data_IF_832140817034
#
_entry.id   IF_832140817034
#
_cell.length_a   1.000
_cell.length_b   1.000
_cell.length_c   1.000
_cell.angle_alpha   90.00
_cell.angle_beta   90.00
_cell.angle_gamma   90.00
#
_symmetry.space_group_name_H-M   'P 1'
#
loop_
_entity.id
_entity.type
_entity.pdbx_description
1 polymer ?
#
# COMPACT_ATOMS: atom_id res chain seq x y z
N UNK A 1 -5.24 1.02 -9.59
CA UNK A 1 -5.66 1.09 -8.38
C UNK A 1 -6.22 2.60 -8.86
N UNK A 2 -7.53 3.22 -8.37
CA UNK A 2 -7.55 4.50 -9.29
C UNK A 2 -8.52 4.86 -7.94
N UNK A 3 -8.11 6.42 -7.31
CA UNK A 3 -8.48 6.95 -6.47
C UNK A 3 -9.75 8.16 -7.08
N UNK A 4 -10.48 8.10 -6.36
CA UNK A 4 -11.86 8.56 -6.76
C UNK A 4 -11.74 9.95 -5.76
N UNK A 5 -11.80 11.24 -6.23
CA UNK A 5 -11.84 12.74 -5.89
C UNK A 5 -14.10 13.15 -5.36
N UNK A 6 -14.25 13.20 -4.23
CA UNK A 6 -15.75 13.43 -3.99
C UNK A 6 -16.47 14.54 -5.27
N UNK A 7 -17.44 14.41 -5.16
CA UNK A 7 -18.15 14.86 -6.26
C UNK A 7 -17.95 15.13 -7.80
N UNK A 8 -16.95 14.09 -8.54
CA UNK A 8 -16.67 13.74 -10.08
C UNK A 8 -16.48 12.54 -10.05
N UNK A 9 -16.66 12.13 -11.47
CA UNK A 9 -16.54 10.58 -11.83
C UNK A 9 -15.10 10.38 -12.39
N UNK A 10 -14.26 11.48 -12.37
CA UNK A 10 -13.05 11.26 -12.63
C UNK A 10 -12.37 10.33 -12.02
N UNK A 11 -12.21 9.78 -12.62
CA UNK A 11 -10.92 8.37 -12.11
C UNK A 11 -9.82 9.13 -12.83
N UNK A 12 -8.69 9.23 -11.67
CA UNK A 12 -6.98 9.72 -12.08
C UNK A 12 -6.09 7.98 -11.88
N UNK A 13 -5.54 7.73 -12.76
CA UNK A 13 -4.65 6.84 -12.19
C UNK A 13 -3.67 7.07 -11.74
N UNK A 14 -2.79 6.17 -10.17
CA UNK A 14 -2.46 6.08 -9.56
C UNK A 14 -1.40 5.24 -9.97
N UNK A 15 -0.05 5.66 -10.35
CA UNK A 15 1.05 4.68 -11.61
C UNK A 15 2.20 4.10 -10.08
N UNK A 16 1.89 3.37 -9.93
CA UNK A 16 3.15 3.04 -8.97
C UNK A 16 4.28 2.00 -9.74
N UNK A 17 5.27 2.40 -9.52
CA UNK A 17 6.38 2.10 -10.46
C UNK A 17 6.78 0.83 -10.44
N UNK A 18 6.93 0.31 -9.20
CA UNK A 18 7.04 -1.07 -8.50
C UNK A 18 6.16 -1.87 -8.42
N UNK A 19 4.94 -1.79 -8.59
CA UNK A 19 3.53 -2.51 -9.11
C UNK A 19 3.51 -3.21 -9.93
N UNK A 20 4.10 -5.04 -9.74
CA UNK A 20 3.81 -5.84 -10.96
C UNK A 20 3.03 -6.66 -11.12
N UNK A 21 2.41 -7.48 -11.93
CA UNK A 21 1.97 -8.63 -11.70
C UNK A 21 0.54 -8.54 -10.55
N UNK A 22 0.43 -7.30 -10.51
CA UNK A 22 -1.48 -7.89 -9.51
C UNK A 22 -0.94 -6.43 -8.57
N UNK A 23 -1.67 -5.86 -8.13
CA UNK A 23 -1.52 -5.03 -7.11
C UNK A 23 -3.00 -5.73 -5.93
N UNK A 24 -2.41 -6.42 -4.72
CA UNK A 24 -3.20 -7.02 -4.06
C UNK A 24 -4.10 -6.27 -3.32
N UNK A 25 -3.49 -5.22 -2.49
CA UNK A 25 -4.88 -4.22 -1.58
C UNK A 25 -3.83 -2.77 -1.08
N UNK A 26 -5.18 -1.82 -1.24
CA UNK A 26 -4.74 -0.72 -1.24
C UNK A 26 -5.09 0.10 0.65
N UNK A 27 -4.43 0.96 1.09
CA UNK A 27 -5.21 1.68 2.12
C UNK A 27 -4.25 3.20 2.17
N UNK A 28 -5.13 3.90 3.30
CA UNK A 28 -4.94 5.63 3.10
C UNK A 28 -4.52 5.97 4.61
N UNK A 29 -3.46 6.50 4.87
CA UNK A 29 -3.05 6.84 5.93
C UNK A 29 -3.79 8.39 6.67
N UNK A 30 -3.88 8.67 7.45
CA UNK A 30 -4.64 10.20 8.26
C UNK A 30 -3.96 11.47 7.27
N UNK A 31 -2.92 11.45 6.47
CA UNK A 31 -2.33 12.55 5.88
C UNK A 31 -2.13 12.41 4.59
N UNK A 32 -3.20 10.99 3.90
CA UNK A 32 -3.35 11.05 2.50
C UNK A 32 -2.41 10.40 1.91
N UNK A 33 -1.27 10.11 2.57
CA UNK A 33 -0.23 8.62 2.00
C UNK A 33 -0.69 7.47 1.51
N UNK A 34 -1.13 6.93 0.35
CA UNK A 34 -1.35 5.80 -0.18
C UNK A 34 -0.37 4.34 0.19
N UNK A 35 -0.83 3.05 0.46
CA UNK A 35 0.10 2.07 0.61
C UNK A 35 -0.50 1.05 -0.45
N UNK A 36 0.69 0.16 -1.19
CA UNK A 36 -0.28 -0.99 -1.92
C UNK A 36 0.84 -1.90 -1.95
N UNK A 37 0.29 -2.77 -1.14
CA UNK A 37 0.68 -4.51 -1.56
C UNK A 37 0.71 -4.54 -2.99
N UNK A 38 1.63 -5.34 -3.69
CA UNK A 38 2.01 -5.75 -4.51
C UNK A 38 2.55 -7.20 -4.45
N UNK A 39 1.42 -7.97 -4.44
CA UNK A 39 1.43 -9.46 -5.05
C UNK A 39 2.43 -10.11 -5.77
N UNK A 40 2.59 -9.90 -7.06
CA UNK A 40 3.88 -10.87 -7.19
C UNK A 40 5.30 -9.79 -7.30
N UNK A 41 5.38 -8.86 -6.93
CA UNK A 41 6.79 -7.83 -6.62
C UNK A 41 6.81 -8.00 -5.02
N UNK A 42 6.10 -9.10 -4.63
CA UNK A 42 6.51 -9.28 -2.81
C UNK A 42 6.85 -8.02 -2.37
N UNK A 43 5.89 -6.56 -2.30
CA UNK A 43 6.53 -5.48 -1.75
C UNK A 43 5.25 -4.66 -1.04
N UNK A 44 5.77 -3.82 -0.29
CA UNK A 44 4.48 -2.53 -0.01
C UNK A 44 4.81 -1.67 -0.31
N UNK A 45 4.55 -0.83 -1.16
CA UNK A 45 4.61 0.73 -1.17
C UNK A 45 4.13 1.83 -0.56
N UNK A 46 4.94 2.85 -0.39
CA UNK A 46 3.95 4.13 0.25
C UNK A 46 4.33 5.00 -0.55
N UNK A 47 3.47 6.03 -1.21
CA UNK A 47 3.46 7.00 -2.34
C UNK A 47 3.06 8.34 -1.43
N UNK A 48 3.74 9.39 -1.29
CA UNK A 48 3.28 10.40 -0.62
C UNK A 48 2.12 11.26 -0.93
N UNK A 49 1.61 11.37 -0.43
CA UNK A 49 0.54 12.86 -0.89
C UNK A 49 0.89 14.06 -1.47
N UNK A 50 0.72 14.23 -2.75
CA UNK A 50 1.11 15.96 -3.66
C UNK A 50 2.59 16.17 -4.30
N UNK A 51 3.30 15.09 -4.41
CA UNK A 51 4.72 14.67 -4.18
C UNK A 51 4.74 13.50 -5.44
N UNK A 52 3.62 12.50 -4.95
CA UNK A 52 3.62 11.01 -5.83
C UNK A 52 5.08 10.13 -5.83
N UNK A 53 5.98 10.36 -4.76
CA UNK A 53 7.53 9.69 -4.08
C UNK A 53 6.90 8.71 -3.72
N UNK A 54 7.75 7.76 -4.30
CA UNK A 54 7.12 6.22 -4.06
C UNK A 54 8.23 5.74 -3.04
N UNK A 55 8.58 4.96 -1.85
CA UNK A 55 9.27 4.51 -1.36
C UNK A 55 8.74 2.70 -0.72
N UNK A 56 9.25 1.61 -0.86
CA UNK A 56 9.38 0.53 -0.30
C UNK A 56 9.44 0.67 1.30
N UNK A 57 8.21 -0.45 1.81
CA UNK A 57 7.82 -0.25 3.07
C UNK A 57 9.07 -1.33 3.56
N UNK A 58 9.88 -1.23 5.07
CA UNK A 58 10.64 -1.98 4.81
C UNK A 58 10.37 -3.60 5.59
N UNK A 59 9.57 -4.19 5.24
CA UNK A 59 9.08 -5.55 5.41
C UNK A 59 9.84 -6.92 4.87
N UNK A 60 10.21 -7.21 5.69
CA UNK A 60 11.42 -8.80 5.73
C UNK A 60 10.19 -9.26 5.16
N UNK A 61 10.77 -10.56 4.35
CA UNK A 61 9.72 -12.38 4.15
C UNK A 61 8.44 -11.98 3.52
N UNK A 62 8.29 -10.63 2.87
CA UNK A 62 6.65 -10.67 2.10
C UNK A 62 7.16 -11.78 0.93
N UNK A 63 5.79 -12.77 0.90
CA UNK A 63 5.42 -13.52 -0.28
C UNK A 63 4.14 -13.12 -0.67
N UNK A 64 3.60 -12.81 -1.90
CA UNK A 64 2.46 -12.31 -1.66
C UNK A 64 1.36 -11.26 -0.71
N UNK A 65 1.59 -10.18 -0.26
CA UNK A 65 0.81 -9.77 0.29
C UNK A 65 -0.61 -9.64 -0.40
N UNK A 66 -1.58 -9.47 0.13
CA UNK A 66 -2.91 -9.37 -0.08
C UNK A 66 -3.37 -8.00 0.68
N UNK A 67 -3.39 -7.85 1.62
CA UNK A 67 -4.37 -6.56 2.12
C UNK A 67 -2.99 -5.80 3.03
N UNK A 68 -3.33 -4.60 2.74
CA UNK A 68 -2.23 -3.55 3.85
C UNK A 68 -3.58 -2.81 4.73
N UNK A 69 -3.26 -2.08 6.00
CA UNK A 69 -3.95 -1.32 6.64
C UNK A 69 -3.34 -0.43 7.27
N UNK A 70 -3.67 0.64 7.83
CA UNK A 70 -3.02 2.00 8.52
C UNK A 70 -3.82 2.23 9.70
N UNK A 71 -3.62 1.73 10.75
CA UNK A 71 -3.74 2.64 12.40
C UNK A 71 -3.93 4.63 12.08
N UNK A 72 -4.51 4.50 13.22
CA UNK A 72 -4.37 5.89 13.43
C UNK A 72 -3.55 6.52 13.95
N UNK A 73 -2.56 5.98 14.44
CA UNK A 73 -1.09 5.88 14.96
C UNK A 73 -0.08 5.71 13.82
N UNK A 74 -0.36 5.51 12.56
CA UNK A 74 0.39 5.71 11.33
C UNK A 74 1.40 3.97 11.91
N UNK A 75 0.89 2.56 12.47
CA UNK A 75 1.64 1.57 11.87
C UNK A 75 0.52 1.17 10.85
N UNK A 76 1.48 0.15 10.05
CA UNK A 76 1.33 -0.60 8.64
C UNK A 76 1.25 -2.28 9.15
N UNK A 77 0.09 -2.90 9.00
CA UNK A 77 -0.60 -3.73 8.89
C UNK A 77 -0.44 -4.27 7.41
N UNK A 78 0.29 -5.38 7.51
CA UNK A 78 -0.18 -6.02 5.97
C UNK A 78 -0.04 -7.81 6.33
N UNK A 79 -1.40 -7.94 5.23
CA UNK A 79 -1.82 -9.80 5.30
C UNK A 79 -0.73 -10.44 4.41
N UNK A 80 -0.24 -11.35 5.21
CA UNK A 80 0.46 -12.39 4.42
C UNK A 80 0.01 -13.80 4.20
N UNK A 81 -0.73 -13.72 3.05
CA UNK A 81 -1.48 -15.32 2.96
C UNK A 81 -1.02 -16.32 2.90
N UNK A 82 0.16 -16.68 2.34
CA UNK A 82 1.22 -18.04 1.71
C UNK A 82 1.21 -18.47 3.18
N UNK A 83 1.94 -17.57 4.11
CA UNK A 83 2.33 -17.54 5.20
C UNK A 83 1.45 -17.36 6.59
N UNK A 84 0.65 -17.47 6.86
CA UNK A 84 -0.60 -17.86 7.35
C UNK A 84 -0.21 -16.63 8.67
N UNK A 85 0.09 -15.65 8.45
CA UNK A 85 0.17 -14.55 8.90
C UNK A 85 0.13 -12.80 9.00
N UNK A 86 0.02 -12.30 9.78
CA UNK A 86 -0.19 -10.50 9.49
C UNK A 86 1.11 -10.08 9.98
N UNK A 87 2.00 -9.20 9.19
CA UNK A 87 3.26 -8.19 10.04
C UNK A 87 2.90 -6.75 10.14
N UNK A 88 3.21 -6.30 11.07
CA UNK A 88 3.30 -4.94 11.54
C UNK A 88 4.38 -4.42 11.42
N UNK A 89 4.48 -3.17 10.69
CA UNK A 89 5.93 -1.32 11.13
C UNK A 89 5.05 -0.82 12.03
N UNK A 90 5.34 -0.60 13.00
CA UNK A 90 4.96 0.52 14.03
C UNK A 90 5.87 1.67 12.74
N UNK A 91 5.18 3.00 13.22
CA UNK A 91 5.51 4.06 12.91
C UNK A 91 6.93 4.37 13.90
N UNK A 92 7.32 5.58 13.09
CA UNK A 92 8.71 5.83 13.81
C UNK A 92 8.44 7.22 14.93
#
# INVERSE_FOLDING_TARGET
MAKLEAGTNIQTDLVFAGLHGGPGGLAVDGAGNLYASGFISHTVLKMAVGTGTQTVQPFTDLDRPEGVAVDGGGNLDVVHTFNDRVLKLSAS
#
